data_IF_309429090419
#
_entry.id   IF_309429090419
#
_cell.length_a   1.000
_cell.length_b   1.000
_cell.length_c   1.000
_cell.angle_alpha   90.00
_cell.angle_beta   90.00
_cell.angle_gamma   90.00
#
_symmetry.space_group_name_H-M   'P 1'
#
loop_
_entity.id
_entity.type
_entity.pdbx_description
1 polymer ?
#
# COMPACT_ATOMS: atom_id res chain seq x y z
N UNK A 1 -5.03 17.58 -20.29
CA UNK A 1 -5.71 16.54 -20.59
C UNK A 1 -6.23 15.26 -20.13
N UNK A 2 -7.15 14.64 -20.29
CA UNK A 2 -7.60 13.42 -19.66
C UNK A 2 -6.84 12.04 -20.08
N UNK A 3 -7.09 11.39 -19.01
CA UNK A 3 -6.41 10.31 -19.25
C UNK A 3 -7.29 8.56 -18.70
N UNK A 4 -7.76 7.95 -20.14
CA UNK A 4 -8.94 7.08 -19.89
C UNK A 4 -8.27 5.79 -19.14
N UNK A 5 -9.21 5.38 -18.09
CA UNK A 5 -9.02 4.51 -17.76
C UNK A 5 -7.75 4.42 -15.96
N UNK A 6 -7.90 6.06 -15.95
CA UNK A 6 -7.55 6.54 -14.36
C UNK A 6 -8.28 7.50 -14.23
N UNK A 7 -7.96 7.79 -12.51
CA UNK A 7 -8.26 9.28 -12.02
C UNK A 7 -7.92 10.02 -12.49
N UNK A 8 -9.14 10.89 -12.67
CA UNK A 8 -8.48 12.36 -13.16
C UNK A 8 -9.00 13.40 -11.94
N UNK A 9 -8.32 14.51 -12.07
CA UNK A 9 -8.84 15.58 -11.13
C UNK A 9 -9.81 16.16 -11.90
N UNK A 10 -10.60 16.34 -11.84
CA UNK A 10 -11.70 17.16 -12.79
C UNK A 10 -12.48 18.32 -11.99
N UNK A 11 -12.64 19.58 -12.71
CA UNK A 11 -13.64 20.84 -12.35
C UNK A 11 -15.20 20.55 -12.30
N UNK A 12 -16.16 20.52 -11.74
CA UNK A 12 -17.40 20.47 -11.27
C UNK A 12 -17.62 21.71 -12.59
N UNK A 13 -18.54 21.79 -13.72
CA UNK A 13 -18.98 22.75 -14.72
C UNK A 13 -20.33 23.53 -13.89
N UNK A 14 -21.38 22.31 -13.98
CA UNK A 14 -22.89 22.43 -13.64
C UNK A 14 -23.23 21.81 -12.89
N UNK A 15 -23.86 21.70 -11.82
CA UNK A 15 -24.84 21.00 -10.84
C UNK A 15 -26.42 21.23 -10.74
N UNK A 16 -26.76 19.80 -11.40
CA UNK A 16 -28.18 19.66 -11.61
C UNK A 16 -29.01 18.87 -10.37
N UNK A 17 -30.04 18.94 -9.65
CA UNK A 17 -30.52 18.00 -9.04
C UNK A 17 -30.61 16.25 -9.51
N UNK A 18 -29.25 15.83 -10.37
CA UNK A 18 -29.70 14.51 -11.03
C UNK A 18 -28.22 14.24 -10.81
N UNK A 19 -27.31 15.24 -10.34
CA UNK A 19 -25.75 14.91 -10.66
C UNK A 19 -25.38 15.98 -10.96
N UNK A 20 -23.90 16.18 -10.85
CA UNK A 20 -22.82 17.22 -11.90
C UNK A 20 -22.35 16.32 -13.01
N UNK A 21 -21.75 18.00 -13.70
CA UNK A 21 -20.96 17.39 -15.04
C UNK A 21 -19.60 18.08 -14.71
N UNK A 22 -18.61 17.75 -15.27
CA UNK A 22 -17.40 17.38 -14.35
C UNK A 22 -16.90 17.99 -16.46
N UNK A 23 -15.73 18.82 -15.93
CA UNK A 23 -14.98 19.50 -17.46
C UNK A 23 -13.85 17.87 -17.93
N UNK A 24 -14.14 17.37 -19.08
CA UNK A 24 -13.14 16.26 -19.65
C UNK A 24 -12.53 16.83 -20.81
N UNK A 25 -11.54 17.66 -21.08
CA UNK A 25 -10.77 18.27 -22.17
C UNK A 25 -11.88 19.33 -22.94
N UNK A 26 -12.64 18.76 -23.94
CA UNK A 26 -13.95 19.76 -24.65
C UNK A 26 -14.83 18.94 -24.31
N UNK A 27 -14.95 18.10 -23.50
CA UNK A 27 -16.14 17.34 -23.23
C UNK A 27 -17.02 17.46 -21.95
N UNK A 28 -17.65 17.50 -21.67
CA UNK A 28 -18.27 17.26 -20.47
C UNK A 28 -19.16 15.42 -20.01
N UNK A 29 -18.55 15.05 -18.62
CA UNK A 29 -18.85 13.79 -18.33
C UNK A 29 -20.05 13.87 -17.32
N UNK A 30 -20.67 13.59 -17.07
CA UNK A 30 -21.97 13.32 -15.87
C UNK A 30 -21.55 12.45 -14.94
N UNK A 31 -21.59 12.70 -13.49
CA UNK A 31 -21.77 11.70 -12.14
C UNK A 31 -22.65 12.12 -11.28
N UNK A 32 -23.57 10.98 -10.89
CA UNK A 32 -24.86 11.41 -10.37
C UNK A 32 -24.38 11.67 -8.84
N UNK A 33 -25.42 12.43 -8.41
CA UNK A 33 -25.56 13.05 -7.11
C UNK A 33 -25.41 12.55 -6.26
N UNK A 34 -25.59 11.09 -5.86
CA UNK A 34 -25.22 9.82 -4.67
C UNK A 34 -23.52 9.85 -4.63
N UNK A 35 -22.92 9.83 -6.14
CA UNK A 35 -21.38 9.71 -5.41
C UNK A 35 -20.97 11.43 -5.33
N UNK A 36 -21.16 12.15 -5.18
CA UNK A 36 -20.64 13.60 -5.02
C UNK A 36 -20.48 13.68 -3.21
N UNK A 37 -20.21 14.61 -2.75
CA UNK A 37 -19.95 15.18 -1.61
C UNK A 37 -20.88 15.75 -1.30
N UNK A 38 -21.77 15.91 -0.20
CA UNK A 38 -22.61 17.08 0.82
C UNK A 38 -21.98 18.36 0.14
N UNK A 39 -22.24 19.35 -0.20
CA UNK A 39 -22.40 20.74 -0.39
C UNK A 39 -21.67 20.89 -1.17
N UNK A 40 -21.13 20.17 -2.18
CA UNK A 40 -19.81 20.53 -3.72
C UNK A 40 -20.75 21.68 -4.56
N UNK A 41 -20.00 22.49 -5.05
CA UNK A 41 -20.04 23.55 -5.63
C UNK A 41 -19.48 23.72 -7.25
N UNK A 42 -20.02 24.35 -7.92
CA UNK A 42 -19.31 24.69 -9.45
C UNK A 42 -17.95 25.52 -8.81
N UNK A 43 -17.11 24.72 -9.80
CA UNK A 43 -15.28 24.77 -9.42
C UNK A 43 -14.56 23.97 -8.29
N UNK A 44 -15.50 23.25 -7.63
CA UNK A 44 -15.02 21.81 -7.10
C UNK A 44 -14.16 20.73 -8.10
N UNK A 45 -12.97 20.85 -7.43
CA UNK A 45 -12.53 19.56 -7.72
C UNK A 45 -12.37 18.20 -7.57
N UNK A 46 -13.28 17.45 -8.37
CA UNK A 46 -13.57 15.73 -7.97
C UNK A 46 -12.69 15.00 -8.37
N UNK A 47 -11.98 14.24 -7.66
CA UNK A 47 -11.20 12.63 -8.31
C UNK A 47 -12.53 11.96 -9.17
N UNK A 48 -11.95 11.71 -10.10
CA UNK A 48 -12.97 10.76 -11.21
C UNK A 48 -12.47 10.12 -12.35
N UNK A 49 -12.86 8.54 -12.01
CA UNK A 49 -12.64 7.50 -13.14
C UNK A 49 -13.09 7.63 -14.24
N UNK A 50 -12.36 7.81 -15.28
CA UNK A 50 -12.69 7.63 -16.53
C UNK A 50 -12.49 6.66 -17.44
N UNK A 51 -13.97 5.96 -17.89
CA UNK A 51 -14.09 4.79 -18.93
C UNK A 51 -14.71 5.11 -20.05
N UNK A 52 -14.75 4.16 -20.69
CA UNK A 52 -15.51 4.40 -22.27
C UNK A 52 -16.93 3.18 -21.70
N UNK A 53 -17.73 3.18 -21.20
CA UNK A 53 -19.01 2.24 -21.73
C UNK A 53 -19.50 2.52 -22.74
N UNK A 54 -19.13 1.38 -23.69
CA UNK A 54 -19.58 0.95 -25.44
C UNK A 54 -18.67 2.31 -25.71
N UNK A 55 -19.49 3.39 -26.19
CA UNK A 55 -18.83 4.41 -27.30
C UNK A 55 -19.20 5.66 -26.05
N UNK A 56 -19.73 5.81 -25.23
CA UNK A 56 -19.73 6.56 -24.57
C UNK A 56 -18.67 7.06 -23.68
N UNK A 57 -18.01 8.14 -22.91
CA UNK A 57 -16.93 8.65 -21.98
C UNK A 57 -18.36 8.65 -21.10
N UNK A 58 -17.33 8.01 -19.64
CA UNK A 58 -18.20 7.91 -18.74
C UNK A 58 -17.28 7.90 -16.97
N UNK A 59 -17.91 8.53 -16.98
CA UNK A 59 -17.28 9.20 -14.92
C UNK A 59 -18.13 8.47 -13.98
N UNK A 60 -17.13 7.99 -12.80
CA UNK A 60 -17.46 7.45 -11.68
C UNK A 60 -16.51 7.88 -10.58
N UNK A 61 -16.87 8.33 -9.26
CA UNK A 61 -16.43 9.02 -8.45
C UNK A 61 -16.27 7.99 -7.47
N UNK A 62 -16.87 6.92 -8.03
CA UNK A 62 -16.09 5.69 -6.82
C UNK A 62 -14.73 5.07 -7.43
N UNK A 63 -13.61 4.81 -6.32
CA UNK A 63 -12.52 4.04 -6.87
C UNK A 63 -12.64 2.79 -7.37
N UNK A 64 -12.13 2.33 -8.37
CA UNK A 64 -11.74 1.33 -8.91
C UNK A 64 -10.62 0.40 -8.35
N UNK A 65 -10.52 -1.25 -8.00
CA UNK A 65 -10.15 -1.73 -7.24
C UNK A 65 -8.42 -1.67 -7.69
N UNK A 66 -8.46 -1.31 -9.21
CA UNK A 66 -7.31 -1.21 -10.34
C UNK A 66 -7.24 -0.31 -11.43
N UNK A 67 -6.26 0.68 -12.11
CA UNK A 67 -6.69 1.51 -12.60
C UNK A 67 -5.95 0.89 -14.09
N UNK A 68 -5.65 1.58 -15.39
CA UNK A 68 -5.26 0.55 -16.93
C UNK A 68 -3.83 1.06 -16.48
N UNK A 69 -2.41 -0.21 -16.50
CA UNK A 69 -1.42 -0.25 -16.00
C UNK A 69 -1.17 -1.20 -14.92
N UNK A 70 -2.37 -1.45 -14.08
CA UNK A 70 -2.17 -2.22 -13.07
C UNK A 70 -2.46 -3.42 -12.41
N UNK A 71 -1.54 -4.38 -12.09
CA UNK A 71 -1.94 -5.26 -11.53
C UNK A 71 -2.89 -5.50 -10.56
N UNK A 72 -3.69 -6.10 -10.36
CA UNK A 72 -4.71 -6.64 -9.38
C UNK A 72 -5.37 -8.36 -9.42
N UNK A 73 -6.21 -8.18 -8.30
CA UNK A 73 -6.11 -9.68 -7.66
C UNK A 73 -8.35 -9.46 -7.59
N UNK A 74 -8.86 -10.00 -8.53
CA UNK A 74 -9.96 -9.32 -8.70
C UNK A 74 -11.03 -10.64 -9.33
N UNK A 75 -12.37 -10.60 -8.41
CA UNK A 75 -13.36 -11.65 -8.46
C UNK A 75 -13.79 -12.01 -9.92
N UNK A 76 -14.20 -13.34 -10.68
CA UNK A 76 -14.83 -13.51 -11.57
C UNK A 76 -16.22 -13.62 -11.23
N UNK A 77 -16.86 -12.76 -11.77
CA UNK A 77 -18.38 -12.58 -11.27
C UNK A 77 -19.71 -13.33 -12.52
N UNK A 78 -18.24 -13.38 -13.96
CA UNK A 78 -19.70 -14.15 -14.94
C UNK A 78 -18.55 -14.45 -15.93
N UNK A 79 -19.27 -15.04 -17.08
CA UNK A 79 -18.95 -14.90 -18.66
C UNK A 79 -19.56 -15.11 -19.54
N UNK A 80 -19.29 -15.10 -21.03
CA UNK A 80 -19.89 -14.93 -22.45
C UNK A 80 -18.95 -16.10 -23.29
N UNK A 81 -19.47 -16.24 -24.13
CA UNK A 81 -19.14 -17.09 -25.49
C UNK A 81 -17.59 -16.36 -25.93
N UNK A 82 -17.39 -15.12 -25.38
CA UNK A 82 -16.02 -14.22 -25.71
C UNK A 82 -14.85 -13.81 -24.88
N UNK A 83 -15.31 -14.32 -23.42
CA UNK A 83 -14.41 -14.22 -22.00
C UNK A 83 -15.28 -13.88 -20.93
N UNK A 84 -14.50 -13.44 -20.04
CA UNK A 84 -14.67 -13.20 -18.17
C UNK A 84 -15.26 -12.24 -18.14
N UNK A 85 -15.93 -12.10 -17.22
CA UNK A 85 -16.34 -10.39 -16.43
C UNK A 85 -15.81 -10.40 -15.06
N UNK A 86 -15.01 -9.55 -14.43
CA UNK A 86 -14.53 -9.38 -13.75
C UNK A 86 -14.79 -8.06 -12.55
N UNK A 87 -15.20 -8.12 -11.56
CA UNK A 87 -15.52 -6.97 -10.84
C UNK A 87 -14.19 -6.26 -10.04
N UNK A 88 -14.06 -5.16 -10.97
CA UNK A 88 -13.48 -4.19 -10.74
C UNK A 88 -13.85 -2.92 -9.73
N UNK A 89 -14.88 -2.96 -9.24
CA UNK A 89 -15.09 -2.47 -8.28
C UNK A 89 -15.91 -0.88 -8.63
N UNK A 90 -16.42 -0.93 -10.21
CA UNK A 90 -17.05 -0.38 -10.17
C UNK A 90 -18.27 -0.60 -11.10
N UNK A 91 -19.53 0.27 -11.85
CA UNK A 91 -21.03 -0.16 -12.30
C UNK A 91 -20.49 -0.97 -13.48
N UNK A 92 -19.46 -0.85 -14.50
CA UNK A 92 -18.97 -1.74 -15.74
C UNK A 92 -17.67 -2.63 -15.30
N UNK A 93 -18.38 -4.15 -15.32
CA UNK A 93 -17.16 -5.03 -15.32
C UNK A 93 -15.93 -4.88 -16.05
N UNK A 94 -14.82 -5.44 -15.49
CA UNK A 94 -13.70 -5.28 -16.35
C UNK A 94 -13.60 -6.64 -17.76
N UNK A 95 -13.46 -6.51 -18.81
CA UNK A 95 -13.71 -7.68 -19.19
C UNK A 95 -12.52 -8.16 -19.67
N UNK A 96 -12.15 -9.50 -19.82
CA UNK A 96 -11.02 -10.70 -19.86
C UNK A 96 -11.36 -12.01 -20.81
N UNK A 97 -10.71 -11.26 -22.12
CA UNK A 97 -11.01 -12.03 -23.34
C UNK A 97 -10.82 -13.20 -23.44
N UNK A 98 -10.83 -14.58 -23.81
CA UNK A 98 -10.53 -15.84 -23.73
C UNK A 98 -8.93 -15.53 -24.34
N UNK A 99 -8.59 -15.03 -25.74
CA UNK A 99 -7.27 -15.06 -26.32
C UNK A 99 -6.24 -14.46 -25.17
N UNK A 100 -6.73 -13.43 -24.11
CA UNK A 100 -5.66 -13.02 -23.07
C UNK A 100 -5.80 -13.82 -21.82
N UNK A 101 -6.36 -14.98 -21.64
CA UNK A 101 -6.85 -16.00 -20.69
C UNK A 101 -4.89 -16.83 -20.35
N UNK A 102 -4.88 -17.61 -19.66
CA UNK A 102 -3.53 -18.91 -19.66
C UNK A 102 -4.42 -19.78 -19.23
N UNK A 103 -5.33 -20.04 -17.93
CA UNK A 103 -6.66 -21.22 -17.38
C UNK A 103 -7.70 -20.69 -17.70
N UNK A 104 -8.63 -21.94 -16.91
CA UNK A 104 -9.87 -21.49 -17.26
C UNK A 104 -9.89 -21.23 -15.74
N UNK A 105 -11.33 -20.56 -15.35
CA UNK A 105 -11.82 -20.03 -14.61
C UNK A 105 -13.06 -20.30 -13.42
N UNK A 106 -13.66 -20.33 -12.65
CA UNK A 106 -14.77 -20.58 -12.44
C UNK A 106 -15.60 -19.20 -11.77
N UNK A 107 -16.92 -18.92 -11.91
CA UNK A 107 -17.69 -17.84 -10.92
C UNK A 107 -17.01 -17.72 -9.56
N UNK A 108 -16.49 -16.86 -8.70
CA UNK A 108 -16.39 -16.55 -7.92
C UNK A 108 -14.72 -16.56 -7.62
N UNK A 109 -13.49 -17.48 -8.38
CA UNK A 109 -12.53 -17.74 -8.34
C UNK A 109 -12.29 -15.87 -8.76
N UNK A 110 -11.01 -15.74 -7.66
CA UNK A 110 -10.43 -14.70 -7.74
C UNK A 110 -9.08 -14.80 -8.28
N UNK A 111 -8.38 -13.59 -9.63
CA UNK A 111 -7.17 -14.00 -10.08
C UNK A 111 -6.71 -12.63 -10.60
N UNK A 112 -5.18 -13.21 -10.76
CA UNK A 112 -4.27 -11.82 -10.82
C UNK A 112 -4.29 -11.58 -12.33
N UNK A 113 -4.70 -10.22 -12.61
CA UNK A 113 -4.86 -9.39 -14.29
C UNK A 113 -4.50 -7.95 -14.06
N UNK A 114 -3.80 -7.69 -15.11
CA UNK A 114 -2.84 -6.61 -15.60
C UNK A 114 -4.36 -5.86 -16.55
N UNK A 115 -4.61 -4.81 -16.06
CA UNK A 115 -5.46 -4.14 -16.82
C UNK A 115 -5.24 -2.70 -17.71
N UNK A 116 -5.86 -3.43 -19.04
CA UNK A 116 -5.09 -1.95 -20.43
C UNK A 116 -6.32 -1.91 -21.14
N UNK A 117 -6.05 -0.96 -22.19
CA UNK A 117 -6.95 -0.60 -22.69
C UNK A 117 -6.35 -0.95 -24.33
N UNK A 118 -8.06 -1.46 -24.46
CA UNK A 118 -7.84 -2.13 -26.26
C UNK A 118 -7.54 -0.96 -27.24
N UNK A 119 -7.52 -1.56 -28.92
CA UNK A 119 -7.89 -0.75 -29.54
C UNK A 119 -8.55 0.52 -29.57
N UNK A 120 -9.99 -0.07 -29.06
CA UNK A 120 -11.12 1.30 -28.94
C UNK A 120 -10.94 2.02 -27.93
N UNK A 121 -9.93 1.90 -26.74
CA UNK A 121 -9.86 2.29 -25.69
C UNK A 121 -11.20 2.02 -24.50
N UNK A 122 -11.12 0.83 -24.54
CA UNK A 122 -12.26 -0.29 -23.44
C UNK A 122 -11.35 -0.71 -22.59
N UNK A 123 -12.29 -0.35 -21.26
CA UNK A 123 -11.04 -1.33 -20.09
C UNK A 123 -11.13 -2.99 -20.31
N UNK A 124 -10.04 -3.57 -20.57
CA UNK A 124 -10.08 -4.76 -20.84
C UNK A 124 -8.65 -5.63 -19.79
N UNK A 125 -8.85 -6.76 -19.47
CA UNK A 125 -7.57 -7.28 -18.52
C UNK A 125 -7.07 -8.70 -19.60
N UNK A 126 -5.92 -8.97 -18.74
CA UNK A 126 -4.92 -10.04 -19.37
C UNK A 126 -4.46 -10.37 -18.17
N UNK A 127 -4.54 -11.88 -18.27
CA UNK A 127 -3.34 -12.92 -17.19
C UNK A 127 -2.28 -13.23 -17.74
N UNK A 128 -2.14 -12.56 -18.81
CA UNK A 128 -0.40 -12.52 -19.07
C UNK A 128 0.51 -11.47 -18.59
N UNK A 129 0.48 -10.88 -17.42
CA UNK A 129 1.07 -9.81 -16.92
C UNK A 129 2.27 -9.97 -16.39
N UNK A 130 2.97 -10.65 -16.71
CA UNK A 130 4.37 -11.09 -16.66
C UNK A 130 5.03 -9.90 -17.54
N UNK A 131 5.23 -9.43 -18.53
CA UNK A 131 5.47 -8.95 -19.84
C UNK A 131 5.41 -7.59 -19.70
N UNK A 132 4.40 -7.40 -18.57
CA UNK A 132 4.23 -5.47 -18.46
C UNK A 132 5.05 -5.13 -17.03
N UNK A 133 5.93 -5.94 -17.14
CA UNK A 133 6.61 -5.58 -15.33
C UNK A 133 7.88 -6.35 -15.39
N UNK A 134 9.03 -5.49 -14.97
CA UNK A 134 10.35 -5.90 -15.01
C UNK A 134 10.82 -6.70 -14.29
N UNK A 135 11.73 -7.58 -14.28
CA UNK A 135 12.08 -8.90 -13.76
C UNK A 135 13.44 -8.34 -12.52
N UNK A 136 14.09 -7.03 -12.84
CA UNK A 136 14.66 -6.71 -11.95
C UNK A 136 14.44 -5.03 -11.89
N UNK A 137 15.33 -4.48 -10.95
CA UNK A 137 14.70 -3.16 -10.04
C UNK A 137 14.79 -2.04 -11.20
N UNK A 138 14.17 -1.05 -10.95
CA UNK A 138 13.69 0.20 -11.94
C UNK A 138 14.82 1.09 -11.07
N UNK A 139 15.22 2.31 -11.66
CA UNK A 139 15.96 3.26 -11.07
C UNK A 139 15.01 3.75 -9.69
N UNK A 140 15.83 4.40 -9.16
CA UNK A 140 15.08 4.88 -8.30
C UNK A 140 15.01 4.43 -6.68
N UNK A 141 15.03 3.02 -6.79
CA UNK A 141 15.31 2.44 -5.54
C UNK A 141 16.63 1.82 -4.77
N UNK A 142 16.47 1.82 -3.12
CA UNK A 142 17.86 1.38 -2.55
C UNK A 142 17.84 0.24 -1.74
N UNK A 143 18.77 -0.43 -1.33
CA UNK A 143 18.27 -1.01 -0.11
C UNK A 143 18.31 -0.18 1.63
N UNK A 144 17.20 -1.24 2.31
CA UNK A 144 16.47 0.52 2.98
C UNK A 144 15.01 0.87 2.73
N UNK A 145 14.85 0.91 1.65
CA UNK A 145 13.63 1.24 0.90
C UNK A 145 12.30 0.90 1.45
N UNK A 146 11.27 1.27 2.07
CA UNK A 146 9.84 0.87 2.50
C UNK A 146 9.27 1.15 1.03
N UNK A 147 8.97 -0.22 0.76
CA UNK A 147 7.91 -0.21 -0.52
C UNK A 147 6.71 -1.04 -0.57
N UNK A 148 5.51 -0.40 -0.99
CA UNK A 148 4.56 -1.37 -1.35
C UNK A 148 4.46 -2.38 -2.27
N UNK A 149 4.58 -3.50 -1.40
CA UNK A 149 4.27 -5.01 -2.15
C UNK A 149 3.01 -5.52 -2.52
N UNK A 150 2.33 -6.36 -3.37
CA UNK A 150 1.13 -6.92 -3.66
C UNK A 150 2.00 -8.39 -4.10
N UNK A 151 1.53 -9.38 -3.16
CA UNK A 151 1.87 -10.77 -3.29
C UNK A 151 1.17 -11.97 -4.29
N UNK A 152 1.74 -12.60 -5.21
CA UNK A 152 1.50 -12.83 -6.47
C UNK A 152 1.21 -14.30 -6.35
N UNK A 153 2.92 -14.81 -5.74
CA UNK A 153 2.31 -16.32 -5.86
C UNK A 153 3.53 -16.90 -4.59
N UNK A 154 3.27 -17.90 -4.21
CA UNK A 154 3.95 -18.70 -3.04
C UNK A 154 5.38 -19.60 -4.28
N UNK A 155 6.46 -19.78 -3.94
CA UNK A 155 7.27 -20.39 -4.72
C UNK A 155 7.90 -21.01 -3.65
N UNK A 156 9.16 -22.51 -4.20
CA UNK A 156 9.82 -22.94 -3.38
C UNK A 156 10.64 -22.55 -1.95
N UNK A 157 11.13 -22.08 -3.12
CA UNK A 157 12.15 -20.60 -2.19
C UNK A 157 12.04 -19.12 -1.32
N UNK A 158 10.63 -18.74 -1.64
CA UNK A 158 10.09 -17.88 -0.65
C UNK A 158 8.35 -17.22 -1.45
N UNK A 159 8.08 -16.07 -1.52
CA UNK A 159 6.62 -15.67 -2.05
C UNK A 159 7.36 -14.15 -2.72
N UNK A 160 6.74 -14.46 -4.60
CA UNK A 160 6.91 -13.71 -5.72
C UNK A 160 6.05 -12.57 -5.42
N UNK A 161 6.51 -11.23 -5.26
CA UNK A 161 5.75 -10.35 -4.95
C UNK A 161 6.14 -8.97 -6.10
N UNK A 162 5.10 -8.58 -6.55
CA UNK A 162 5.32 -7.06 -7.31
C UNK A 162 5.31 -5.86 -6.41
N UNK A 163 6.47 -5.38 -7.12
CA UNK A 163 7.01 -3.83 -5.63
C UNK A 163 6.43 -2.61 -6.61
N UNK A 164 5.50 -1.59 -5.97
CA UNK A 164 5.14 -0.36 -6.57
C UNK A 164 4.55 -0.40 -8.06
N UNK A 165 4.33 -1.53 -8.31
CA UNK A 165 3.63 -2.16 -9.36
C UNK A 165 4.39 -1.44 -10.71
N UNK A 166 5.83 -1.98 -10.67
CA UNK A 166 6.96 -1.70 -11.31
C UNK A 166 7.86 -3.57 -11.56
N UNK A 167 8.11 -3.81 -11.03
CA UNK A 167 8.77 -5.00 -10.96
C UNK A 167 9.04 -6.20 -9.85
N UNK A 168 9.09 -7.02 -10.24
CA UNK A 168 9.25 -8.25 -9.50
C UNK A 168 10.31 -8.31 -8.28
N UNK A 169 9.73 -8.73 -7.27
CA UNK A 169 10.71 -9.06 -6.11
C UNK A 169 10.63 -10.40 -5.55
N UNK A 170 11.40 -10.98 -4.39
CA UNK A 170 11.35 -12.11 -3.71
C UNK A 170 11.33 -11.28 -1.93
N UNK A 171 10.50 -12.09 -1.33
CA UNK A 171 10.51 -12.50 0.25
C UNK A 171 10.57 -13.99 0.37
N UNK A 172 11.94 -14.13 0.62
CA UNK A 172 12.77 -15.37 0.65
C UNK A 172 12.25 -15.74 2.25
N UNK A 173 11.94 -17.96 2.32
CA UNK A 173 11.53 -18.23 3.02
C UNK A 173 12.05 -17.97 4.48
N UNK A 174 13.41 -17.83 4.98
CA UNK A 174 14.02 -17.10 6.04
C UNK A 174 13.86 -16.25 6.21
N UNK A 175 13.58 -15.01 5.59
CA UNK A 175 12.64 -13.80 6.41
C UNK A 175 11.42 -13.59 6.58
N UNK A 176 10.89 -14.66 6.11
CA UNK A 176 8.98 -14.87 6.68
C UNK A 176 9.06 -15.83 8.07
N UNK A 177 8.19 -14.57 8.79
CA UNK A 177 7.78 -14.71 10.35
C UNK A 177 7.48 -16.43 10.01
N UNK A 178 7.80 -17.76 11.14
CA UNK A 178 7.08 -18.32 10.73
C UNK A 178 5.17 -18.81 11.34
N UNK A 179 4.46 -17.53 11.75
CA UNK A 179 3.17 -17.14 11.56
C UNK A 179 2.64 -16.32 10.53
N UNK A 180 3.26 -15.71 9.52
CA UNK A 180 3.11 -15.29 8.81
C UNK A 180 1.91 -15.35 7.47
N UNK A 181 0.82 -14.76 8.12
CA UNK A 181 -0.42 -15.04 7.10
C UNK A 181 -0.54 -13.73 5.81
N UNK A 182 0.56 -13.95 5.01
CA UNK A 182 0.19 -13.35 3.90
C UNK A 182 -0.67 -14.08 2.95
N UNK A 183 -1.63 -12.68 2.87
CA UNK A 183 -3.02 -13.13 1.88
C UNK A 183 -2.59 -12.02 0.22
N UNK A 184 -2.51 -13.45 -0.42
CA UNK A 184 -2.54 -13.07 -1.89
C UNK A 184 -3.32 -11.84 -2.23
N UNK A 185 -2.91 -10.90 -3.27
CA UNK A 185 -4.22 -9.93 -3.85
C UNK A 185 -4.07 -8.83 -3.02
N UNK A 186 -3.62 -8.61 -1.35
CA UNK A 186 -3.51 -7.68 -0.49
C UNK A 186 -2.20 -7.12 -0.65
N UNK A 187 -2.01 -5.52 -0.84
CA UNK A 187 -1.03 -4.84 -0.56
C UNK A 187 -0.72 -4.70 0.64
N UNK A 188 0.93 -4.71 0.95
CA UNK A 188 1.28 -4.00 2.01
C UNK A 188 2.65 -3.70 2.22
N UNK A 189 3.40 -3.06 2.80
CA UNK A 189 4.63 -3.08 2.99
C UNK A 189 5.58 -3.62 3.41
N UNK A 190 6.61 -3.28 2.69
CA UNK A 190 8.18 -4.59 2.90
C UNK A 190 9.68 -3.36 2.60
N UNK A 191 10.31 -4.03 3.30
CA UNK A 191 11.94 -2.90 2.46
C UNK A 191 12.87 -3.93 1.98
N UNK A 192 13.42 -3.12 0.91
CA UNK A 192 14.23 -3.53 0.44
C UNK A 192 15.41 -4.24 1.06
N UNK A 193 15.69 -5.71 1.30
CA UNK A 193 16.80 -6.01 2.10
C UNK A 193 18.35 -5.84 1.02
N UNK A 194 18.24 -5.98 0.06
CA UNK A 194 19.11 -6.40 -0.68
C UNK A 194 18.63 -6.28 -2.49
N UNK A 195 20.07 -5.41 -3.57
CA UNK A 195 19.57 -5.68 -4.60
C UNK A 195 21.25 -6.19 -4.90
N UNK A 196 20.67 -7.32 -5.52
CA UNK A 196 21.63 -8.56 -5.71
C UNK A 196 22.35 -7.96 -7.45
N UNK A 197 23.76 -8.32 -7.94
CA UNK A 197 24.33 -8.34 -8.54
C UNK A 197 23.52 -8.45 -9.81
N UNK A 198 22.79 -9.26 -10.15
CA UNK A 198 21.63 -9.31 -11.17
C UNK A 198 20.56 -8.53 -11.11
N UNK A 199 20.69 -7.48 -10.63
CA UNK A 199 19.60 -6.54 -10.28
C UNK A 199 18.00 -7.19 -9.71
N UNK A 200 18.06 -7.90 -9.03
CA UNK A 200 16.90 -8.78 -8.45
C UNK A 200 16.86 -8.34 -7.03
N UNK A 201 15.28 -8.13 -6.70
CA UNK A 201 15.61 -7.67 -5.08
C UNK A 201 14.82 -8.75 -3.96
N UNK A 202 15.81 -9.09 -3.24
CA UNK A 202 15.27 -9.63 -1.84
C UNK A 202 14.30 -8.56 -1.17
N UNK A 203 12.76 -8.69 -0.23
CA UNK A 203 12.38 -8.19 0.03
C UNK A 203 12.55 -8.46 1.86
N UNK A 204 12.21 -7.86 2.87
CA UNK A 204 11.99 -8.06 4.40
C UNK A 204 10.95 -7.74 5.17
N UNK A 205 10.51 -8.40 5.57
CA UNK A 205 9.02 -7.71 6.61
C UNK A 205 9.44 -6.39 7.82
N UNK A 206 8.70 -5.60 7.58
CA UNK A 206 8.66 -4.48 8.78
C UNK A 206 9.32 -5.34 10.06
N UNK A 207 8.70 -6.53 10.50
CA UNK A 207 9.22 -6.49 11.97
C UNK A 207 10.89 -7.84 11.48
N UNK A 208 11.07 -8.27 10.45
CA UNK A 208 12.72 -8.76 10.46
C UNK A 208 13.98 -7.69 9.96
N UNK A 209 13.28 -6.25 9.13
CA UNK A 209 14.04 -5.39 9.42
C UNK A 209 14.97 -4.62 10.70
N UNK A 210 13.56 -4.86 11.35
CA UNK A 210 14.50 -4.36 13.06
C UNK A 210 15.33 -5.16 13.67
N UNK A 211 15.60 -6.35 13.08
CA UNK A 211 16.44 -7.38 13.47
C UNK A 211 17.97 -7.59 12.70
N UNK A 212 17.83 -7.65 11.68
CA UNK A 212 18.86 -6.70 10.83
C UNK A 212 19.43 -5.60 10.97
N UNK A 213 19.17 -4.75 10.97
CA UNK A 213 19.13 -2.95 11.94
C UNK A 213 19.98 -3.60 13.18
N UNK A 214 19.76 -4.49 14.01
CA UNK A 214 20.47 -4.55 14.91
C UNK A 214 21.54 -5.54 14.88
N UNK A 215 21.75 -6.10 14.04
CA UNK A 215 22.98 -7.41 13.46
C UNK A 215 23.77 -6.49 12.66
N UNK A 216 23.53 -5.58 12.13
CA UNK A 216 24.58 -4.82 11.06
C UNK A 216 24.51 -3.19 11.36
N UNK A 217 23.70 -3.19 12.72
CA UNK A 217 24.18 -1.60 13.67
C UNK A 217 25.61 -1.81 14.43
N UNK A 218 26.34 -2.75 14.03
CA UNK A 218 27.68 -3.13 14.46
C UNK A 218 28.65 -1.96 13.77
N UNK A 219 28.24 -1.98 12.44
CA UNK A 219 29.50 -0.87 11.61
C UNK A 219 28.62 0.43 10.85
N UNK A 220 27.36 0.57 10.54
CA UNK A 220 26.51 1.66 9.79
C UNK A 220 25.68 2.80 10.84
N UNK A 221 26.05 3.65 11.77
CA UNK A 221 24.87 4.48 12.23
C UNK A 221 24.64 5.32 11.63
N UNK A 222 23.19 5.73 11.12
CA UNK A 222 22.09 6.58 11.19
C UNK A 222 21.32 6.87 10.91
N UNK A 223 20.22 6.00 10.40
CA UNK A 223 18.75 5.81 10.64
C UNK A 223 18.01 5.11 11.64
N UNK A 224 18.49 4.19 12.47
CA UNK A 224 18.13 3.62 13.58
C UNK A 224 18.01 5.06 14.53
N UNK A 225 19.03 5.89 14.56
CA UNK A 225 19.55 6.78 15.82
C UNK A 225 18.23 8.15 14.99
N UNK A 226 17.78 8.02 14.25
CA UNK A 226 16.84 9.51 14.27
C UNK A 226 15.93 8.89 15.26
N UNK A 227 14.99 7.72 14.94
CA UNK A 227 13.97 7.17 15.66
C UNK A 227 14.28 6.80 16.88
N UNK A 228 15.25 6.62 17.64
CA UNK A 228 15.48 6.12 19.01
C UNK A 228 15.53 7.63 19.81
N UNK A 229 16.08 8.77 19.14
CA UNK A 229 16.46 10.39 19.55
C UNK A 229 15.16 10.93 19.51
N UNK A 230 14.09 11.05 18.64
CA UNK A 230 12.97 11.14 18.72
C UNK A 230 12.08 10.71 20.08
N UNK A 231 12.04 8.90 20.14
CA UNK A 231 11.17 8.36 21.09
C UNK A 231 11.65 9.13 22.52
N UNK A 232 12.92 8.94 22.67
CA UNK A 232 13.78 9.47 23.58
C UNK A 232 13.09 11.10 24.12
N UNK A 233 13.44 11.84 23.23
CA UNK A 233 12.60 13.16 23.58
C UNK A 233 11.14 13.72 23.49
N UNK A 234 10.40 12.57 22.48
CA UNK A 234 9.19 12.65 23.34
C UNK A 234 8.39 12.25 24.56
N UNK A 235 9.28 11.13 24.80
CA UNK A 235 9.37 10.34 26.38
C UNK A 235 9.80 11.41 27.60
N UNK A 236 10.39 12.24 27.40
CA UNK A 236 10.99 13.18 27.88
C UNK A 236 9.86 14.41 27.96
N UNK A 237 9.60 14.82 27.34
CA UNK A 237 8.40 16.05 26.97
C UNK A 237 7.48 15.69 27.60
N UNK A 238 6.80 14.24 27.61
CA UNK A 238 6.03 13.78 28.03
C UNK A 238 6.01 13.56 29.64
N UNK A 239 7.09 12.96 30.44
CA UNK A 239 7.50 13.62 31.40
C UNK A 239 7.61 14.70 32.11
N UNK A 240 8.39 15.55 31.18
CA UNK A 240 8.16 17.24 31.42
C UNK A 240 6.57 17.68 31.71
N UNK A 241 5.70 17.69 30.36
CA UNK A 241 4.43 17.70 30.94
C UNK A 241 3.37 17.26 31.69
N UNK A 242 3.48 15.98 32.25
CA UNK A 242 3.23 15.45 33.37
C UNK A 242 3.83 15.53 34.92
N UNK A 243 4.52 16.64 34.95
CA UNK A 243 5.10 16.70 36.30
C UNK A 243 6.16 15.83 36.53
N UNK A 244 7.30 15.42 35.82
CA UNK A 244 8.35 14.52 35.69
C UNK A 244 8.23 13.15 36.25
N UNK A 245 6.65 12.65 35.84
CA UNK A 245 6.29 10.82 35.88
C UNK A 245 5.53 10.78 35.05
N UNK A 246 5.37 9.63 34.79
CA UNK A 246 4.66 8.57 33.73
C UNK A 246 4.40 7.25 34.50
N UNK A 247 3.06 6.75 34.16
CA UNK A 247 2.99 5.41 35.07
C UNK A 247 3.38 4.55 33.49
N UNK A 248 4.71 4.20 32.89
CA UNK A 248 4.69 3.45 32.07
C UNK A 248 6.63 2.89 32.45
N UNK A 249 6.30 1.78 32.35
CA UNK A 249 7.34 1.00 32.43
C UNK A 249 8.50 0.10 31.73
N UNK A 250 9.45 -0.96 31.84
CA UNK A 250 9.65 -2.06 31.19
C UNK A 250 8.35 -3.21 32.07
N UNK A 251 7.85 -3.19 32.23
CA UNK A 251 6.77 -4.50 32.59
C UNK A 251 4.92 -4.01 32.17
N UNK A 252 5.14 -2.78 31.74
CA UNK A 252 3.69 -2.50 30.77
C UNK A 252 3.40 -3.28 29.86
N UNK A 253 1.83 -2.97 29.85
CA UNK A 253 1.36 -4.41 28.71
C UNK A 253 1.69 -3.67 27.02
N UNK A 254 2.28 -4.70 26.26
CA UNK A 254 2.98 -4.37 25.11
C UNK A 254 1.64 -3.24 24.30
N UNK A 255 0.72 -4.02 24.46
CA UNK A 255 -0.66 -3.30 23.65
C UNK A 255 -1.02 -1.88 24.17
N UNK A 256 -0.50 -1.48 25.39
CA UNK A 256 -0.46 0.11 25.89
C UNK A 256 0.52 0.37 25.62
N UNK A 257 1.99 0.10 25.09
CA UNK A 257 2.84 0.81 25.08
C UNK A 257 2.92 0.85 23.31
N UNK A 258 1.99 0.21 22.65
CA UNK A 258 2.00 0.56 21.38
C UNK A 258 1.12 1.63 20.84
N UNK A 259 -0.07 1.37 21.62
CA UNK A 259 -1.07 2.55 21.49
C UNK A 259 -0.76 3.79 22.02
N UNK A 260 -0.08 3.98 23.03
CA UNK A 260 0.58 5.54 23.64
C UNK A 260 1.92 5.85 22.65
N UNK A 261 3.11 5.16 22.84
CA UNK A 261 4.06 5.25 22.04
C UNK A 261 4.57 5.05 20.56
N UNK A 262 3.36 4.09 20.04
CA UNK A 262 2.91 3.81 18.72
C UNK A 262 4.82 2.79 18.21
N UNK A 263 5.18 2.42 19.29
CA UNK A 263 6.26 1.59 19.02
C UNK A 263 6.01 0.27 19.65
N UNK A 264 6.79 -0.74 19.49
CA UNK A 264 7.37 -2.21 20.07
C UNK A 264 6.99 -2.20 21.95
N UNK A 265 6.96 -2.57 22.65
CA UNK A 265 7.77 -2.49 24.11
C UNK A 265 9.03 -2.76 24.09
N UNK A 266 9.68 -3.88 23.08
CA UNK A 266 11.08 -4.02 22.88
C UNK A 266 11.80 -2.67 22.91
N UNK A 267 11.27 -2.15 21.90
CA UNK A 267 11.84 -0.34 21.51
C UNK A 267 12.14 0.48 22.64
N UNK A 268 10.85 0.11 23.65
CA UNK A 268 10.62 0.98 24.36
C UNK A 268 11.43 0.71 25.48
N UNK A 269 11.46 -0.79 25.92
CA UNK A 269 12.54 -1.12 27.19
C UNK A 269 14.00 -0.46 26.60
N UNK A 270 14.28 -1.06 25.52
CA UNK A 270 15.76 -0.50 25.17
C UNK A 270 16.17 1.40 24.96
N UNK A 271 14.88 1.81 24.74
CA UNK A 271 15.16 3.58 24.80
C UNK A 271 14.89 4.16 26.29
N UNK A 272 13.95 3.61 27.04
CA UNK A 272 14.47 3.96 28.33
C UNK A 272 15.60 3.33 29.20
N UNK A 273 15.70 2.48 28.79
CA UNK A 273 16.70 1.75 29.29
C UNK A 273 18.36 3.01 29.18
N UNK A 274 18.07 3.30 27.76
CA UNK A 274 19.71 4.25 27.49
C UNK A 274 19.44 5.47 28.56
N UNK A 275 17.93 6.08 28.18
CA UNK A 275 17.68 7.14 29.09
C UNK A 275 18.05 7.13 31.21
N UNK A 276 17.82 6.34 30.99
CA UNK A 276 18.37 5.45 32.38
C UNK A 276 19.74 5.67 32.35
N UNK A 277 20.59 4.62 31.69
CA UNK A 277 21.97 4.88 31.70
C UNK A 277 22.78 6.42 31.45
N UNK A 278 22.17 7.14 30.71
CA UNK A 278 22.12 8.57 30.52
C UNK A 278 21.90 9.56 32.21
N UNK A 279 21.59 8.72 32.84
CA UNK A 279 20.89 9.66 34.30
C UNK A 279 19.52 10.28 33.99
N UNK A 280 19.11 10.68 33.06
CA UNK A 280 17.85 11.66 32.36
C UNK A 280 16.52 10.94 33.33
N UNK A 281 16.62 9.97 33.77
CA UNK A 281 15.21 9.16 34.24
C UNK A 281 15.60 8.02 35.48
N UNK A 282 14.70 8.03 36.60
CA UNK A 282 14.77 6.78 37.05
C UNK A 282 13.43 5.98 36.52
N UNK A 283 13.79 4.76 36.67
CA UNK A 283 12.51 3.62 36.40
C UNK A 283 12.41 3.03 38.04
N UNK A 284 11.16 3.34 38.18
CA UNK A 284 10.27 2.91 38.73
C UNK A 284 9.27 1.82 39.03
N UNK A 285 8.81 0.93 40.17
CA UNK A 285 7.80 0.36 39.94
C UNK A 285 6.49 -0.02 39.30
N UNK A 286 6.34 1.49 39.47
CA UNK A 286 4.97 2.13 39.01
C UNK A 286 5.20 2.61 37.55
N UNK A 287 6.35 3.52 37.26
CA UNK A 287 6.41 3.97 36.08
C UNK A 287 8.15 4.57 36.07
N UNK A 288 8.49 5.39 35.35
CA UNK A 288 9.47 6.32 34.83
C UNK A 288 9.08 7.49 35.84
N UNK A 289 10.16 8.22 36.02
CA UNK A 289 10.48 9.83 36.80
C UNK A 289 11.83 9.93 36.10
N UNK A 290 11.58 11.70 35.96
CA UNK A 290 12.92 12.63 35.82
C UNK A 290 13.83 12.24 36.30
N UNK A 291 14.83 12.04 36.19
CA UNK A 291 15.65 12.23 36.98
C UNK A 291 16.57 13.98 37.63
N UNK A 292 16.25 14.24 38.21
CA UNK A 292 16.58 16.05 38.84
C UNK A 292 17.47 16.10 39.10
#
# INVERSE_FOLDING_TARGET
>A
MITIGKINRLPITEITEKGCFLAADDQQVFIPLSQMKEGAQTGDLVDAFLYYDDERLTATAKRPKAQVGELAYLPVVGSNRFGYFLNIGIRKDLFLPFDQVKDRYDTDDSIFVYVYLDYQKRLCATTRYEKHFSETVTEGFSAGDQVKVLPIMKTPIGIKVLVENQFFAMILNHDLPKDSSIRFGRKFFAFIKNIRADQKVDLVLPEHNHQQKDREAGEAGTAAYRTNEQLEQSILQMLENNGGFIPFNDRTDPKVIQKVFKVSKGVFKKTIGNLYKQNKIVIEITGIRLNN
#
